data_IF_269250726063
#
_entry.id   IF_269250726063
#
_cell.length_a   1.000
_cell.length_b   1.000
_cell.length_c   1.000
_cell.angle_alpha   90.00
_cell.angle_beta   90.00
_cell.angle_gamma   90.00
#
_symmetry.space_group_name_H-M   'P 1'
#
loop_
_entity.id
_entity.type
_entity.pdbx_description
1 polymer ?
#
# COMPACT_ATOMS: atom_id res chain seq x y z
N UNK A 1 56.38 60.37 -7.83
CA UNK A 1 56.26 58.91 -8.26
C UNK A 1 56.02 57.80 -7.31
N UNK A 2 54.47 58.25 -7.51
CA UNK A 2 53.47 57.21 -7.02
C UNK A 2 53.07 56.26 -7.58
N UNK A 3 53.52 54.93 -7.07
CA UNK A 3 52.78 53.11 -7.29
C UNK A 3 51.67 53.17 -6.82
N UNK A 4 50.32 53.34 -7.42
CA UNK A 4 48.99 52.64 -6.56
C UNK A 4 49.14 51.03 -7.29
N UNK A 5 49.51 50.83 -5.26
CA UNK A 5 49.15 48.87 -5.36
C UNK A 5 47.67 48.48 -5.72
N UNK A 6 46.61 47.83 -6.77
CA UNK A 6 45.98 47.12 -7.04
C UNK A 6 45.62 45.96 -6.30
N UNK A 7 45.20 45.32 -5.04
CA UNK A 7 45.12 44.47 -4.58
C UNK A 7 44.59 43.28 -5.61
N UNK A 8 45.02 42.03 -5.89
CA UNK A 8 44.40 41.09 -6.94
C UNK A 8 43.15 40.51 -6.49
N UNK A 9 41.91 41.16 -7.24
CA UNK A 9 40.09 40.31 -6.66
C UNK A 9 40.14 39.17 -6.98
N UNK A 10 41.48 38.26 -7.77
CA UNK A 10 41.54 36.97 -8.43
C UNK A 10 41.12 35.58 -7.40
N UNK A 11 41.29 35.67 -6.01
CA UNK A 11 41.60 34.96 -5.19
C UNK A 11 40.22 34.46 -4.40
N UNK A 12 39.70 36.12 -4.00
CA UNK A 12 37.87 35.87 -4.08
C UNK A 12 36.67 35.25 -5.05
N UNK A 13 36.56 35.41 -6.11
CA UNK A 13 36.19 34.92 -7.29
C UNK A 13 36.37 33.39 -7.61
N UNK A 14 37.73 33.05 -7.28
CA UNK A 14 37.68 31.48 -7.73
C UNK A 14 36.85 30.68 -6.37
N UNK A 15 37.12 30.86 -4.56
CA UNK A 15 36.72 30.78 -3.80
C UNK A 15 34.87 30.09 -3.34
N UNK A 16 34.68 31.32 -4.67
CA UNK A 16 32.90 32.11 -4.59
C UNK A 16 32.42 30.53 -5.65
N UNK A 17 32.92 30.54 -6.91
CA UNK A 17 32.70 29.60 -8.14
C UNK A 17 32.68 27.65 -6.89
N UNK A 18 33.70 27.72 -6.22
CA UNK A 18 33.78 26.44 -5.78
C UNK A 18 32.53 26.53 -4.25
N UNK A 19 32.56 27.52 -3.81
CA UNK A 19 30.98 27.31 -2.90
C UNK A 19 30.00 27.18 -3.81
N UNK A 20 29.68 27.76 -4.88
CA UNK A 20 28.56 27.78 -5.58
C UNK A 20 28.36 26.05 -6.33
N UNK A 21 29.58 25.76 -6.65
CA UNK A 21 29.81 24.13 -7.16
C UNK A 21 29.25 22.64 -5.52
N UNK A 22 29.76 23.17 -4.68
CA UNK A 22 28.71 22.43 -3.45
C UNK A 22 27.71 22.62 -2.96
N UNK A 23 26.94 24.13 -3.27
CA UNK A 23 26.14 24.04 -2.98
C UNK A 23 25.37 23.42 -4.00
N UNK A 24 25.40 23.59 -5.22
CA UNK A 24 24.37 23.28 -6.40
C UNK A 24 24.35 21.07 -6.09
N UNK A 25 25.70 21.23 -6.07
CA UNK A 25 25.75 19.56 -6.23
C UNK A 25 25.03 19.03 -4.79
N UNK A 26 25.13 19.54 -3.84
CA UNK A 26 24.35 19.19 -2.40
C UNK A 26 22.98 19.01 -2.76
N UNK A 27 22.40 20.41 -3.75
CA UNK A 27 21.13 20.12 -4.13
C UNK A 27 20.47 19.08 -4.86
N UNK A 28 21.40 18.89 -5.69
CA UNK A 28 21.16 17.94 -6.95
C UNK A 28 21.11 16.53 -6.54
N UNK A 29 22.50 16.36 -5.37
CA UNK A 29 22.15 15.08 -4.76
C UNK A 29 21.09 14.95 -3.54
N UNK A 30 20.79 15.91 -2.82
CA UNK A 30 19.20 15.78 -1.80
C UNK A 30 17.92 15.64 -3.08
N UNK A 31 18.20 16.32 -4.30
CA UNK A 31 16.89 15.63 -4.68
C UNK A 31 17.05 14.22 -5.95
N UNK A 32 18.37 13.87 -6.21
CA UNK A 32 18.48 12.16 -6.12
C UNK A 32 18.32 11.05 -5.22
N UNK A 33 18.50 11.86 -3.78
CA UNK A 33 18.70 10.80 -2.70
C UNK A 33 16.93 10.65 -2.61
N UNK A 34 16.01 12.08 -2.39
CA UNK A 34 14.92 11.88 -2.67
C UNK A 34 13.90 11.09 -4.00
N UNK A 35 14.35 11.43 -4.90
CA UNK A 35 14.13 10.53 -5.80
C UNK A 35 14.23 8.85 -5.72
N UNK A 36 15.66 8.40 -4.85
CA UNK A 36 15.67 7.20 -4.84
C UNK A 36 14.87 6.50 -3.61
N UNK A 37 14.50 7.75 -2.44
CA UNK A 37 13.55 7.07 -1.55
C UNK A 37 12.03 6.76 -1.63
N UNK A 38 11.95 7.91 -3.19
CA UNK A 38 10.29 7.72 -3.86
C UNK A 38 10.15 6.43 -4.93
N UNK A 39 11.03 6.47 -5.49
CA UNK A 39 11.27 5.18 -6.80
C UNK A 39 12.03 3.90 -6.42
N UNK A 40 12.43 3.88 -5.53
CA UNK A 40 13.46 2.69 -5.40
C UNK A 40 13.05 1.90 -4.06
N UNK A 41 13.70 0.97 -3.97
CA UNK A 41 13.43 -0.10 -2.96
C UNK A 41 13.62 0.57 -1.50
N UNK A 42 14.77 0.88 -1.91
CA UNK A 42 15.39 1.76 -0.05
C UNK A 42 14.30 2.62 0.69
N UNK A 43 13.26 3.08 0.25
CA UNK A 43 12.11 3.91 0.53
C UNK A 43 11.42 3.42 1.34
N UNK A 44 10.95 1.84 1.17
CA UNK A 44 10.08 1.25 1.45
C UNK A 44 9.61 1.14 2.75
N UNK A 45 10.27 1.87 3.99
CA UNK A 45 9.45 1.66 5.60
C UNK A 45 8.87 3.06 5.72
N UNK A 46 8.86 4.40 4.68
CA UNK A 46 8.49 5.43 4.83
C UNK A 46 7.22 5.77 3.74
N UNK A 47 7.03 4.64 2.83
CA UNK A 47 5.52 4.32 2.21
C UNK A 47 4.44 3.06 2.65
N UNK A 48 4.52 3.19 3.89
CA UNK A 48 3.24 2.14 4.26
C UNK A 48 1.91 2.23 3.63
N UNK A 49 1.83 3.49 2.97
CA UNK A 49 0.16 3.59 2.37
C UNK A 49 0.81 3.30 0.92
N UNK A 50 1.89 2.50 0.35
CA UNK A 50 1.80 2.20 -1.15
C UNK A 50 1.62 1.05 -1.31
N UNK A 51 2.10 -0.36 -0.21
CA UNK A 51 2.10 -1.51 -0.35
C UNK A 51 0.45 -1.85 -1.01
N UNK A 52 -0.39 -0.88 -0.79
CA UNK A 52 -2.03 -1.34 -0.87
C UNK A 52 -2.31 -1.95 -2.19
N UNK A 53 -1.41 -1.31 -3.20
CA UNK A 53 -1.29 -1.45 -5.02
C UNK A 53 -0.45 -2.46 -5.48
N UNK A 54 0.85 -3.13 -4.48
CA UNK A 54 1.54 -3.81 -5.44
C UNK A 54 1.10 -5.24 -5.06
N UNK A 55 0.49 -5.54 -3.72
CA UNK A 55 -0.15 -7.07 -3.68
C UNK A 55 -1.82 -6.89 -4.32
N UNK A 56 -1.77 -6.20 -5.55
CA UNK A 56 -2.99 -6.41 -6.33
C UNK A 56 -2.43 -6.75 -7.69
N UNK A 57 -1.53 -6.12 -8.04
CA UNK A 57 -0.86 -6.21 -9.13
C UNK A 57 -0.02 -7.55 -9.92
N UNK A 58 0.19 -8.04 -9.22
CA UNK A 58 1.11 -9.24 -9.36
C UNK A 58 0.45 -11.02 -8.68
N UNK A 59 0.12 -11.34 -9.45
CA UNK A 59 -0.88 -12.64 -10.11
C UNK A 59 0.02 -13.72 -8.67
N UNK A 60 1.03 -13.76 -9.27
CA UNK A 60 2.19 -14.98 -8.91
C UNK A 60 2.44 -14.41 -7.16
N UNK A 61 2.39 -13.45 -6.70
CA UNK A 61 2.81 -13.02 -5.16
C UNK A 61 1.37 -13.10 -4.71
N UNK A 62 0.17 -13.13 -5.22
CA UNK A 62 -1.16 -13.23 -4.68
C UNK A 62 -1.56 -14.79 -4.61
N UNK A 63 -1.08 -15.69 -5.30
CA UNK A 63 -1.14 -16.99 -5.13
C UNK A 63 0.03 -17.87 -4.32
N UNK A 64 0.68 -17.48 -3.98
CA UNK A 64 1.78 -17.77 -2.69
C UNK A 64 1.18 -16.84 -1.84
N UNK A 65 0.55 -15.71 -1.45
CA UNK A 65 0.43 -15.55 -0.23
C UNK A 65 -0.89 -16.69 0.27
N UNK A 66 -2.25 -16.69 -0.68
CA UNK A 66 -3.36 -17.33 -0.54
C UNK A 66 -2.42 -18.86 -0.04
N UNK A 67 -2.09 -19.40 -0.94
CA UNK A 67 -1.18 -20.65 -0.36
C UNK A 67 -0.73 -20.83 1.25
N UNK A 68 0.26 -19.99 1.54
CA UNK A 68 0.21 -19.60 2.74
C UNK A 68 -0.47 -19.64 3.84
N UNK A 69 -1.67 -18.43 3.69
CA UNK A 69 -2.88 -18.26 4.47
C UNK A 69 -3.55 -19.95 4.65
N UNK A 70 -3.72 -20.52 3.63
CA UNK A 70 -4.58 -22.09 3.31
C UNK A 70 -4.07 -23.18 4.31
N UNK A 71 -2.51 -22.79 4.24
CA UNK A 71 -1.40 -23.59 4.95
C UNK A 71 -1.25 -23.18 6.82
N UNK A 72 -2.16 -22.08 6.99
CA UNK A 72 -2.15 -21.63 8.37
C UNK A 72 -0.51 -20.96 8.77
N UNK A 73 -0.15 -20.33 7.87
CA UNK A 73 1.32 -19.25 8.00
C UNK A 73 0.90 -18.59 7.78
N UNK A 74 0.49 -17.63 9.11
CA UNK A 74 0.37 -16.24 9.48
C UNK A 74 1.60 -15.76 9.37
N UNK A 75 2.36 -15.66 8.36
CA UNK A 75 3.61 -15.23 7.74
C UNK A 75 3.63 -14.15 6.97
N UNK A 76 2.49 -13.57 7.03
CA UNK A 76 2.50 -12.43 6.23
C UNK A 76 1.16 -11.40 6.62
N UNK A 77 1.03 -10.31 7.92
CA UNK A 77 -0.04 -8.96 7.58
C UNK A 77 -0.98 -9.15 6.68
N UNK A 78 -2.03 -9.56 6.93
CA UNK A 78 -3.14 -9.34 5.82
C UNK A 78 -3.89 -7.74 6.75
N UNK A 79 -4.17 -7.19 5.69
CA UNK A 79 -4.60 -5.70 5.38
C UNK A 79 -6.07 -5.89 5.77
N UNK A 80 -6.45 -4.85 6.74
CA UNK A 80 -8.07 -4.43 6.49
C UNK A 80 -8.66 -4.01 4.84
N UNK A 81 -9.49 -4.19 4.67
CA UNK A 81 -10.54 -3.75 3.87
C UNK A 81 -10.93 -2.55 4.45
N UNK A 82 -11.30 -1.79 3.18
CA UNK A 82 -12.42 -0.66 3.48
C UNK A 82 -13.58 -1.08 4.87
N UNK A 83 -13.74 0.34 5.70
CA UNK A 83 -15.22 0.19 6.34
C UNK A 83 -16.24 -0.13 5.40
N UNK A 84 -16.66 0.11 4.13
CA UNK A 84 -18.20 0.22 3.41
C UNK A 84 -18.11 -1.48 2.85
N UNK A 85 -16.84 -2.16 3.40
CA UNK A 85 -17.07 -3.45 3.09
C UNK A 85 -17.18 -4.44 4.36
N UNK A 86 -17.69 -3.99 4.95
CA UNK A 86 -18.72 -4.91 6.32
C UNK A 86 -19.63 -5.57 5.60
N UNK A 87 -20.32 -5.13 4.99
CA UNK A 87 -21.97 -6.63 4.26
C UNK A 87 -21.57 -6.95 3.14
N UNK A 88 -19.97 -7.20 3.18
CA UNK A 88 -19.14 -7.65 1.83
C UNK A 88 -20.05 -9.63 1.28
N UNK A 89 -20.81 -9.73 1.33
CA UNK A 89 -21.56 -10.60 0.40
C UNK A 89 -21.35 -11.17 -0.81
N UNK A 90 -19.70 -11.87 -1.18
CA UNK A 90 -19.05 -11.69 -2.76
C UNK A 90 -19.77 -12.88 -3.16
N UNK A 91 -20.58 -14.19 -3.01
CA UNK A 91 -21.24 -14.58 -3.98
C UNK A 91 -22.79 -14.73 -4.03
N UNK A 92 -23.36 -13.87 -3.21
CA UNK A 92 -24.76 -13.38 -3.25
C UNK A 92 -24.91 -11.63 -3.36
N UNK A 93 -24.01 -11.54 -4.61
CA UNK A 93 -24.08 -9.68 -5.20
C UNK A 93 -24.95 -9.53 -5.81
N UNK A 94 -26.29 -8.32 -5.12
CA UNK A 94 -27.36 -7.67 -6.22
C UNK A 94 -27.08 -7.29 -7.58
N UNK A 95 -25.39 -7.07 -7.23
CA UNK A 95 -25.15 -6.29 -8.96
C UNK A 95 -25.29 -7.31 -9.47
N UNK A 96 -24.07 -8.36 -9.13
CA UNK A 96 -23.95 -9.65 -10.24
C UNK A 96 -25.20 -10.48 -10.73
N UNK A 97 -26.09 -10.31 -9.61
CA UNK A 97 -27.78 -11.18 -10.12
C UNK A 97 -28.56 -10.81 -10.98
N UNK A 98 -28.09 -8.72 -10.73
CA UNK A 98 -28.94 -8.69 -11.98
C UNK A 98 -28.68 -8.77 -13.36
N UNK A 99 -27.93 -9.19 -13.75
CA UNK A 99 -27.01 -9.33 -14.80
C UNK A 99 -26.86 -10.72 -15.25
N UNK A 100 -27.49 -11.61 -14.87
CA UNK A 100 -27.62 -13.02 -15.28
C UNK A 100 -29.02 -13.43 -15.92
N UNK A 101 -28.81 -14.30 -16.30
CA UNK A 101 -30.36 -15.28 -16.83
C UNK A 101 -31.24 -15.49 -15.88
N UNK A 102 -32.73 -14.90 -16.77
CA UNK A 102 -33.61 -15.59 -15.67
C UNK A 102 -34.67 -16.47 -16.16
N UNK A 103 -33.73 -17.63 -17.20
CA UNK A 103 -34.05 -18.87 -17.45
C UNK A 103 -33.49 -19.56 -16.49
N UNK A 104 -34.04 -20.62 -16.25
CA UNK A 104 -34.42 -21.97 -14.92
C UNK A 104 -34.02 -21.14 -13.45
N UNK A 105 -33.88 -20.29 -13.69
CA UNK A 105 -33.94 -19.41 -12.16
C UNK A 105 -32.55 -19.56 -12.00
N UNK A 106 -31.08 -18.98 -13.32
CA UNK A 106 -29.69 -18.90 -12.92
C UNK A 106 -29.55 -17.76 -12.19
N UNK A 107 -30.12 -16.80 -12.58
CA UNK A 107 -29.85 -15.59 -11.34
C UNK A 107 -30.17 -15.69 -9.88
N UNK A 108 -30.49 -17.09 -9.62
CA UNK A 108 -30.86 -17.10 -8.20
C UNK A 108 -30.07 -18.50 -7.81
N UNK A 109 -29.11 -18.84 -8.29
CA UNK A 109 -27.75 -19.67 -7.73
C UNK A 109 -26.62 -18.57 -7.34
N UNK A 110 -25.62 -19.14 -6.00
CA UNK A 110 -24.56 -18.68 -5.49
C UNK A 110 -23.75 -18.61 -6.91
N UNK A 111 -23.29 -17.19 -7.40
CA UNK A 111 -22.34 -16.96 -8.55
C UNK A 111 -21.16 -16.34 -7.34
N UNK A 112 -20.31 -16.73 -6.95
CA UNK A 112 -18.69 -16.54 -6.63
C UNK A 112 -17.82 -16.01 -7.62
N UNK A 113 -17.81 -14.54 -7.79
CA UNK A 113 -16.31 -14.23 -7.92
C UNK A 113 -15.21 -15.36 -8.14
N UNK A 114 -14.59 -14.97 -9.05
CA UNK A 114 -13.29 -16.01 -9.09
C UNK A 114 -12.18 -15.97 -8.43
N UNK A 115 -11.04 -16.50 -7.89
CA UNK A 115 -10.17 -15.94 -6.88
C UNK A 115 -9.25 -15.25 -7.37
N UNK A 116 -9.04 -15.03 -8.14
CA UNK A 116 -8.38 -13.36 -8.91
C UNK A 116 -8.67 -12.26 -8.29
N UNK A 117 -10.48 -12.09 -8.77
CA UNK A 117 -11.08 -11.25 -8.61
C UNK A 117 -11.58 -10.55 -7.06
N UNK A 118 -11.47 -11.93 -6.28
CA UNK A 118 -11.92 -12.04 -4.77
C UNK A 118 -10.90 -10.53 -4.05
N UNK A 119 -11.59 -9.84 -3.21
CA UNK A 119 -10.36 -8.97 -2.22
C UNK A 119 -9.05 -9.96 -1.22
N UNK A 120 -7.95 -9.88 -1.27
CA UNK A 120 -7.08 -10.52 -0.34
C UNK A 120 -7.21 -9.31 0.94
N UNK A 121 -8.05 -9.11 1.84
CA UNK A 121 -8.30 -8.33 3.10
C UNK A 121 -8.86 -8.70 4.23
N UNK A 122 -8.86 -8.49 4.99
CA UNK A 122 -9.55 -8.85 6.39
C UNK A 122 -10.64 -8.01 6.37
N UNK A 123 -11.97 -8.45 6.01
CA UNK A 123 -13.23 -8.08 6.45
C UNK A 123 -13.57 -6.93 7.35
N UNK A 124 -13.92 -6.13 8.08
CA UNK A 124 -13.84 -5.19 9.26
C UNK A 124 -15.24 -5.24 9.99
N UNK A 125 -15.08 -5.72 11.46
CA UNK A 125 -16.18 -6.21 11.40
C UNK A 125 -17.59 -4.56 11.73
N UNK A 126 -18.52 -4.52 11.82
CA UNK A 126 -19.56 -3.93 11.72
C UNK A 126 -18.98 -3.08 13.04
N UNK A 127 -19.96 -1.86 13.03
CA UNK A 127 -19.87 -0.75 14.29
C UNK A 127 -20.57 -1.23 15.74
N UNK A 128 -20.01 -1.09 16.25
CA UNK A 128 -20.69 -1.46 17.89
C UNK A 128 -20.50 -3.11 17.79
N UNK A 129 -19.91 -3.77 16.62
CA UNK A 129 -19.60 -5.13 17.52
C UNK A 129 -18.48 -5.55 18.17
N UNK A 130 -19.31 -6.49 18.92
CA UNK A 130 -18.60 -7.00 20.46
C UNK A 130 -17.98 -8.37 19.85
N UNK A 131 -16.77 -9.17 20.58
CA UNK A 131 -16.47 -10.07 20.88
C UNK A 131 -17.34 -11.16 21.41
N UNK A 132 -18.04 -12.28 20.81
CA UNK A 132 -18.89 -12.95 21.64
C UNK A 132 -18.21 -13.85 22.73
N UNK A 133 -18.97 -14.24 23.42
CA UNK A 133 -18.72 -15.06 24.83
C UNK A 133 -18.01 -16.30 24.35
N UNK A 134 -16.96 -16.69 24.43
CA UNK A 134 -16.37 -18.01 24.30
C UNK A 134 -17.47 -19.20 24.60
N UNK A 135 -17.03 -20.22 24.11
CA UNK A 135 -18.17 -21.02 24.46
C UNK A 135 -16.99 -22.01 25.81
N UNK A 136 -16.87 -22.39 26.54
CA UNK A 136 -18.61 -22.77 27.46
C UNK A 136 -19.20 -21.43 28.39
N UNK A 137 -18.35 -20.95 28.68
CA UNK A 137 -18.79 -19.72 29.17
C UNK A 137 -19.91 -18.53 28.95
N UNK A 138 -20.65 -18.85 27.61
CA UNK A 138 -21.68 -18.80 26.94
C UNK A 138 -22.58 -19.21 27.43
N UNK A 139 -22.85 -20.21 28.22
CA UNK A 139 -24.14 -21.36 28.77
C UNK A 139 -24.03 -20.33 29.66
N UNK A 140 -23.78 -19.41 30.78
CA UNK A 140 -24.22 -19.52 32.08
C UNK A 140 -24.42 -17.39 32.14
N UNK A 141 -24.23 -17.24 31.11
CA UNK A 141 -24.36 -15.45 30.12
C UNK A 141 -25.19 -15.41 29.70
N UNK A 142 -26.63 -15.46 30.14
CA UNK A 142 -27.85 -14.92 29.39
C UNK A 142 -28.47 -14.00 30.11
#
# INVERSE_FOLDING_TARGET
MGLLNLPSSKHRHTRQWRLLDIVTAAFFGAVLLFFLLVFTPLGDSLAASGRRTLLRTDPRLRERLVALVEFGRQAAAIDACPADMVDHMPCEDPRINSQLSRDMNYYRERHCPRPEETPLCLIPPPEGYRVPVQWPDSLHKV
#
